data_IF_822665804102
#
_entry.id   IF_822665804102
#
_cell.length_a   1.000
_cell.length_b   1.000
_cell.length_c   1.000
_cell.angle_alpha   90.00
_cell.angle_beta   90.00
_cell.angle_gamma   90.00
#
_symmetry.space_group_name_H-M   'P 1'
#
loop_
_entity.id
_entity.type
_entity.pdbx_description
1 polymer ?
#
# COMPACT_ATOMS: atom_id res chain seq x y z
N UNK A 1 18.50 18.11 -15.06
CA UNK A 1 17.98 18.08 -13.71
C UNK A 1 18.16 18.74 -12.66
N UNK A 2 17.89 19.90 -12.47
CA UNK A 2 18.22 20.61 -11.37
C UNK A 2 17.48 19.45 -9.62
N UNK A 3 18.23 20.12 -8.64
CA UNK A 3 17.52 19.58 -7.50
C UNK A 3 16.25 19.73 -7.03
N UNK A 4 16.07 20.55 -7.06
CA UNK A 4 14.36 21.00 -6.94
C UNK A 4 13.41 19.69 -8.01
N UNK A 5 13.98 19.53 -9.44
CA UNK A 5 13.08 18.85 -9.47
C UNK A 5 13.59 17.38 -9.87
N UNK A 6 14.15 17.14 -9.05
CA UNK A 6 14.78 15.81 -8.70
C UNK A 6 13.95 14.96 -7.29
N UNK A 7 13.44 16.54 -6.52
CA UNK A 7 12.88 15.99 -5.34
C UNK A 7 11.01 15.89 -6.02
N UNK A 8 10.94 16.56 -7.16
CA UNK A 8 9.70 17.07 -7.38
C UNK A 8 9.25 15.81 -8.14
N UNK A 9 10.08 14.62 -8.95
CA UNK A 9 9.92 13.59 -9.67
C UNK A 9 9.69 12.63 -8.80
N UNK A 10 10.75 12.32 -7.26
CA UNK A 10 10.85 11.51 -6.81
C UNK A 10 9.59 11.50 -5.63
N UNK A 11 8.81 12.95 -5.17
CA UNK A 11 7.87 12.70 -4.76
C UNK A 11 6.69 12.20 -5.30
N UNK A 12 6.33 12.39 -6.78
CA UNK A 12 5.49 12.35 -7.59
C UNK A 12 5.51 10.66 -7.85
N UNK A 13 7.05 10.06 -8.20
CA UNK A 13 7.19 8.57 -8.14
C UNK A 13 6.74 7.33 -6.63
N UNK A 14 6.65 8.49 -5.73
CA UNK A 14 5.88 7.36 -4.49
C UNK A 14 5.05 7.91 -3.98
N UNK A 15 4.39 8.59 -4.98
CA UNK A 15 2.69 8.74 -5.02
C UNK A 15 1.57 7.04 -5.64
N UNK A 16 2.72 7.32 -6.98
CA UNK A 16 2.60 6.17 -8.17
C UNK A 16 2.91 4.88 -6.82
N UNK A 17 3.85 4.91 -6.48
CA UNK A 17 4.15 3.44 -5.79
C UNK A 17 3.00 3.16 -4.76
N UNK A 18 2.35 3.99 -4.28
CA UNK A 18 1.75 3.95 -2.67
C UNK A 18 0.46 3.55 -3.51
N UNK A 19 0.13 4.35 -4.44
CA UNK A 19 -1.53 3.90 -4.85
C UNK A 19 -1.22 2.03 -5.53
N UNK A 20 -0.27 2.16 -6.41
CA UNK A 20 0.32 0.68 -6.92
C UNK A 20 0.39 -0.58 -6.00
N UNK A 21 0.51 0.11 -4.03
CA UNK A 21 0.55 -0.59 -3.72
C UNK A 21 -0.78 -1.10 -2.85
N UNK A 22 -1.61 0.03 -2.60
CA UNK A 22 -2.71 -0.47 -2.45
C UNK A 22 -3.95 -1.29 -3.29
N UNK A 23 -3.56 -1.02 -4.56
CA UNK A 23 -4.73 -1.76 -5.41
C UNK A 23 -3.59 -3.05 -5.98
N UNK A 24 -2.28 -3.07 -5.48
CA UNK A 24 -1.75 -4.38 -5.81
C UNK A 24 -2.02 -5.73 -5.43
N UNK A 25 -1.61 -6.93 -5.84
CA UNK A 25 -1.58 -8.35 -5.96
C UNK A 25 -1.95 -8.37 -4.25
N UNK A 26 -0.79 -8.20 -3.68
CA UNK A 26 -0.90 -8.15 -2.08
C UNK A 26 -1.81 -7.52 -0.86
N UNK A 27 -1.98 -6.08 -1.17
CA UNK A 27 -2.76 -5.56 -0.27
C UNK A 27 -4.27 -5.70 -0.67
N UNK A 28 -4.77 -5.84 -1.95
CA UNK A 28 -6.04 -5.75 -2.28
C UNK A 28 -6.91 -7.04 -1.85
N UNK A 29 -6.27 -8.08 -2.19
CA UNK A 29 -7.32 -9.13 -1.41
C UNK A 29 -7.34 -9.02 0.01
N UNK A 30 -6.58 -8.30 0.94
CA UNK A 30 -6.55 -8.29 1.98
C UNK A 30 -7.45 -7.04 2.93
N UNK A 31 -7.06 -6.11 2.15
CA UNK A 31 -7.91 -5.17 2.68
C UNK A 31 -9.52 -5.36 2.24
N UNK A 32 -10.28 -5.45 2.95
CA UNK A 32 -11.74 -5.08 3.15
C UNK A 32 -12.28 -3.70 2.92
N UNK A 33 -11.58 -2.77 3.29
CA UNK A 33 -12.25 -1.22 3.08
C UNK A 33 -12.30 -1.28 1.59
N UNK A 34 -11.10 -1.65 1.40
CA UNK A 34 -10.89 -0.96 -0.23
C UNK A 34 -11.59 -1.94 -1.28
N UNK A 35 -11.98 -3.26 -0.66
CA UNK A 35 -12.43 -4.09 -1.50
C UNK A 35 -13.99 -3.62 -1.71
N UNK A 36 -14.31 -3.44 -0.43
CA UNK A 36 -16.05 -2.57 -0.15
C UNK A 36 -16.18 -1.31 -1.42
N UNK A 37 -15.38 -0.52 -1.49
CA UNK A 37 -14.99 0.27 -2.29
C UNK A 37 -15.09 0.07 -3.74
N UNK A 38 -14.45 -1.02 -4.12
CA UNK A 38 -14.26 -1.08 -5.99
C UNK A 38 -15.52 -1.76 -6.17
N UNK A 39 -16.32 -2.12 -5.01
CA UNK A 39 -17.41 -3.35 -5.46
C UNK A 39 -18.66 -1.55 -5.74
N UNK A 40 -18.50 -0.69 -5.38
CA UNK A 40 -19.66 0.13 -5.43
C UNK A 40 -20.16 0.71 -6.70
N UNK A 41 -18.45 1.02 -7.44
CA UNK A 41 -18.58 1.43 -8.91
C UNK A 41 -17.65 1.27 -9.87
N UNK A 42 -17.76 0.17 -10.37
CA UNK A 42 -17.29 -0.69 -11.28
C UNK A 42 -15.42 -0.46 -11.47
N UNK A 43 -15.27 -0.60 -9.91
CA UNK A 43 -13.73 -0.67 -9.55
C UNK A 43 -12.97 0.85 -9.36
N UNK A 44 -14.23 1.66 -9.44
CA UNK A 44 -13.56 3.21 -9.17
C UNK A 44 -13.69 3.42 -7.96
N UNK A 45 -12.33 4.32 -7.64
CA UNK A 45 -12.24 4.84 -5.78
C UNK A 45 -12.31 6.18 -6.14
N UNK A 46 -13.24 6.95 -5.77
CA UNK A 46 -12.80 8.82 -5.49
C UNK A 46 -12.39 9.33 -4.81
N UNK A 47 -10.98 9.84 -5.18
CA UNK A 47 -9.97 10.58 -4.62
C UNK A 47 -10.36 10.93 -3.26
N UNK A 48 -11.13 11.81 -2.60
CA UNK A 48 -11.26 11.67 -1.78
C UNK A 48 -11.30 10.65 -0.63
N UNK A 49 -11.75 9.46 -1.55
CA UNK A 49 -11.72 8.46 -1.06
C UNK A 49 -10.01 8.02 -0.18
N UNK A 50 -9.40 8.17 -1.28
CA UNK A 50 -7.85 7.93 -1.53
C UNK A 50 -7.29 8.69 -0.31
N UNK A 51 -7.57 9.70 -0.56
CA UNK A 51 -6.70 10.67 0.18
C UNK A 51 -6.77 10.59 2.15
N UNK A 52 -8.04 9.51 2.13
CA UNK A 52 -8.15 9.12 3.99
C UNK A 52 -6.99 7.96 4.04
N UNK A 53 -6.64 7.70 3.17
CA UNK A 53 -5.35 6.81 3.19
C UNK A 53 -4.08 7.11 3.66
N UNK A 54 -3.45 7.12 5.17
CA UNK A 54 -2.71 7.77 6.14
C UNK A 54 -1.20 7.97 5.01
N UNK A 55 -0.92 6.86 4.10
CA UNK A 55 0.19 6.96 3.81
C UNK A 55 0.30 7.99 2.52
N UNK A 56 -0.76 8.21 1.79
CA UNK A 56 -1.11 8.96 1.27
C UNK A 56 -1.20 10.32 1.17
N UNK A 57 -2.42 10.43 2.53
CA UNK A 57 -2.43 11.70 2.78
C UNK A 57 -1.38 12.34 3.30
N UNK A 58 -0.30 11.97 4.06
CA UNK A 58 1.30 12.16 4.71
C UNK A 58 1.90 13.01 3.42
N UNK A 59 2.13 12.68 2.09
CA UNK A 59 1.90 12.96 0.87
C UNK A 59 1.30 14.68 0.47
N UNK A 60 0.20 14.28 -0.15
CA UNK A 60 -0.64 15.10 -0.26
C UNK A 60 -2.01 15.37 -0.13
N UNK A 61 -2.63 16.02 -0.22
CA UNK A 61 -4.07 15.95 -0.20
C UNK A 61 -5.02 16.17 -1.76
N UNK A 62 -3.84 17.08 -2.94
CA UNK A 62 -4.33 17.85 -3.99
C UNK A 62 -4.75 16.42 -4.90
N UNK A 63 -5.53 16.61 -5.12
CA UNK A 63 -5.82 15.72 -6.38
C UNK A 63 -5.37 15.76 -7.89
N UNK A 64 -4.86 16.97 -8.09
CA UNK A 64 -4.27 17.23 -9.51
C UNK A 64 -2.89 16.58 -9.32
N UNK A 65 -2.08 16.56 -8.12
CA UNK A 65 -1.07 16.12 -7.85
C UNK A 65 -1.01 14.55 -7.96
N UNK A 66 -1.43 13.80 -7.56
CA UNK A 66 -2.11 12.38 -7.41
C UNK A 66 -2.73 12.46 -9.00
N UNK A 67 -3.24 12.91 -10.01
CA UNK A 67 -3.67 12.41 -11.32
C UNK A 67 -2.43 12.69 -12.09
N UNK A 68 -1.84 13.91 -11.70
CA UNK A 68 -0.39 14.17 -12.77
C UNK A 68 0.74 12.95 -12.75
N UNK A 69 0.59 12.63 -11.24
CA UNK A 69 2.10 11.55 -10.94
C UNK A 69 1.15 10.36 -11.45
N UNK A 70 0.02 9.90 -11.35
CA UNK A 70 -0.68 8.40 -12.16
C UNK A 70 -0.52 8.78 -13.66
N UNK A 71 -0.87 9.50 -14.21
CA UNK A 71 -0.60 10.07 -15.86
C UNK A 71 0.82 9.97 -15.95
N UNK A 72 1.84 10.59 -15.52
CA UNK A 72 2.80 10.72 -15.75
C UNK A 72 3.89 9.13 -15.22
N UNK A 73 3.25 8.05 -15.21
CA UNK A 73 3.55 6.70 -15.31
C UNK A 73 3.91 5.55 -15.73
N UNK A 74 4.65 5.31 -16.36
CA UNK A 74 4.42 4.29 -17.30
C UNK A 74 4.10 2.77 -16.57
N UNK A 75 3.74 2.64 -15.40
CA UNK A 75 2.84 1.70 -15.15
C UNK A 75 1.25 1.23 -15.18
N UNK A 76 1.19 0.70 -16.07
CA UNK A 76 -0.64 0.84 -16.61
C UNK A 76 -0.87 -0.08 -15.78
N UNK A 77 -1.00 0.02 -14.10
CA UNK A 77 -1.64 -0.43 -13.03
C UNK A 77 -2.65 -0.15 -12.70
N UNK A 78 -2.58 1.51 -12.71
CA UNK A 78 -3.87 2.37 -12.65
C UNK A 78 -4.57 3.06 -13.53
N UNK A 79 -5.88 3.46 -13.74
CA UNK A 79 -6.46 3.79 -14.73
C UNK A 79 -7.33 5.36 -13.85
N UNK A 80 -6.98 6.49 -14.60
CA UNK A 80 -7.74 7.71 -14.22
C UNK A 80 -9.42 7.88 -15.01
N UNK A 81 -10.39 8.20 -14.28
CA UNK A 81 -11.58 8.64 -15.16
C UNK A 81 -11.37 9.84 -15.64
N UNK A 82 -12.20 9.68 -16.36
CA UNK A 82 -12.35 11.36 -17.98
C UNK A 82 -12.33 12.35 -16.90
N UNK A 83 -13.36 12.42 -15.91
CA UNK A 83 -13.20 13.49 -14.73
C UNK A 83 -12.07 13.65 -14.22
N UNK A 84 -11.16 13.08 -14.24
CA UNK A 84 -10.04 13.16 -13.13
C UNK A 84 -10.59 12.81 -11.26
N UNK A 85 -11.74 12.63 -11.19
CA UNK A 85 -11.85 12.89 -10.17
C UNK A 85 -11.93 11.45 -9.29
N UNK A 86 -11.68 9.58 -9.94
CA UNK A 86 -11.66 8.42 -9.18
C UNK A 86 -10.58 7.84 -10.07
N UNK A 87 -10.33 6.84 -9.73
CA UNK A 87 -9.15 6.07 -10.18
C UNK A 87 -9.32 4.68 -9.69
N UNK A 88 -9.10 3.51 -10.43
CA UNK A 88 -9.36 2.29 -10.38
C UNK A 88 -8.07 1.64 -11.13
N UNK A 89 -7.79 0.32 -10.47
CA UNK A 89 -6.95 -0.91 -10.84
C UNK A 89 -7.24 -1.33 -12.45
N UNK A 90 -6.58 -1.37 -13.48
CA UNK A 90 -7.22 -1.22 -14.72
C UNK A 90 -7.60 -2.97 -15.51
N UNK A 91 -8.72 -3.08 -15.43
CA UNK A 91 -9.33 -4.68 -15.92
C UNK A 91 -8.72 -5.27 -16.41
N UNK A 92 -7.42 -5.16 -17.42
CA UNK A 92 -6.11 -5.48 -17.63
C UNK A 92 -5.46 -6.23 -17.34
N UNK A 93 -4.92 -5.57 -15.75
CA UNK A 93 -4.38 -6.59 -14.94
C UNK A 93 -5.15 -6.69 -13.68
N UNK A 94 -6.21 -8.26 -13.98
CA UNK A 94 -6.93 -8.49 -13.22
C UNK A 94 -5.94 -9.28 -12.05
N UNK A 95 -6.80 -9.52 -10.61
CA UNK A 95 -5.79 -10.06 -9.33
C UNK A 95 -5.53 -11.55 -10.18
N UNK A 96 -3.85 -11.62 -9.44
CA UNK A 96 -3.43 -13.17 -9.90
C UNK A 96 -4.53 -14.69 -8.85
N UNK A 97 -4.81 -15.88 -9.87
CA UNK A 97 -5.35 -16.37 -8.51
C UNK A 97 -4.79 -17.43 -7.60
N UNK A 98 -5.46 -17.17 -6.28
CA UNK A 98 -4.84 -18.24 -5.14
C UNK A 98 -4.72 -19.14 -5.78
N UNK A 99 -4.01 -19.54 -6.30
CA UNK A 99 -3.36 -21.44 -6.64
C UNK A 99 -2.59 -21.79 -5.37
N UNK A 100 -2.47 -23.12 -5.23
CA UNK A 100 -1.10 -23.57 -4.77
C UNK A 100 0.21 -23.48 -4.72
N UNK A 101 0.41 -22.92 -6.44
CA UNK A 101 1.32 -22.59 -6.80
C UNK A 101 1.58 -21.60 -6.75
N UNK A 102 0.98 -20.38 -6.79
CA UNK A 102 1.06 -19.25 -6.13
C UNK A 102 1.25 -18.68 -4.77
N UNK A 103 0.65 -20.09 -4.01
CA UNK A 103 0.86 -19.78 -2.65
C UNK A 103 2.48 -19.82 -2.18
N UNK A 104 3.16 -21.15 -3.18
CA UNK A 104 4.18 -21.62 -3.03
C UNK A 104 5.74 -20.43 -3.27
N UNK A 105 5.19 -20.10 -5.01
CA UNK A 105 6.12 -18.88 -5.18
C UNK A 105 6.17 -17.97 -3.94
N UNK A 106 4.89 -17.36 -3.63
CA UNK A 106 5.02 -15.77 -2.05
C UNK A 106 5.82 -16.76 -1.62
N UNK A 107 5.84 -18.08 -0.99
CA UNK A 107 6.67 -18.19 0.32
C UNK A 107 8.17 -18.45 -0.08
N UNK A 108 8.54 -18.75 -0.95
CA UNK A 108 10.15 -18.76 -1.80
C UNK A 108 9.88 -17.54 -1.70
N UNK A 109 9.73 -16.58 -1.76
CA UNK A 109 10.15 -14.87 -2.08
C UNK A 109 10.04 -14.22 -0.29
N UNK A 110 9.67 -14.55 0.07
CA UNK A 110 9.30 -14.03 1.55
C UNK A 110 10.33 -14.61 2.55
N UNK A 111 10.63 -13.60 3.11
CA UNK A 111 12.38 -13.76 4.36
C UNK A 111 11.22 -13.17 5.70
N UNK A 112 12.00 -14.10 6.65
CA UNK A 112 11.79 -13.84 8.07
C UNK A 112 13.18 -12.79 8.15
N UNK A 113 12.37 -11.55 9.17
CA UNK A 113 13.69 -10.87 9.79
C UNK A 113 13.16 -10.88 10.78
N UNK A 114 13.66 -11.13 12.33
CA UNK A 114 14.25 -11.09 13.70
C UNK A 114 14.96 -9.89 13.95
N UNK A 115 13.77 -9.04 13.86
CA UNK A 115 14.55 -7.35 14.89
C UNK A 115 14.74 -7.92 16.40
N UNK A 116 15.67 -7.86 16.46
CA UNK A 116 16.80 -7.85 17.50
C UNK A 116 16.19 -5.56 17.79
N UNK A 117 15.09 -5.30 17.90
CA UNK A 117 14.69 -4.38 18.46
C UNK A 117 15.63 -4.22 19.87
N UNK A 118 16.20 -2.98 20.04
CA UNK A 118 16.46 -2.80 21.33
C UNK A 118 15.46 -2.38 22.13
N UNK A 119 14.60 -3.11 22.81
CA UNK A 119 13.92 -2.51 23.85
C UNK A 119 14.32 -1.94 24.90
N UNK A 120 14.03 -0.64 24.63
CA UNK A 120 14.68 0.22 25.90
C UNK A 120 14.15 -0.63 27.10
N UNK A 121 14.91 -0.87 27.58
CA UNK A 121 15.00 -1.76 29.11
C UNK A 121 13.57 -0.28 29.99
N UNK A 122 12.38 0.10 29.88
CA UNK A 122 12.27 0.59 30.86
C UNK A 122 11.80 -0.50 31.74
N UNK A 123 12.52 -0.91 32.94
CA UNK A 123 12.19 -1.67 33.85
C UNK A 123 11.13 -2.19 34.17
N UNK A 124 10.46 -3.64 33.53
CA UNK A 124 9.61 -4.58 34.80
C UNK A 124 10.42 -5.87 35.11
N UNK A 125 10.50 -5.90 36.32
CA UNK A 125 11.00 -6.42 36.97
C UNK A 125 9.93 -7.81 37.07
N UNK A 126 10.69 -9.26 36.50
CA UNK A 126 10.10 -10.39 36.54
C UNK A 126 10.03 -10.85 38.06
N UNK A 127 8.94 -11.29 38.80
CA UNK A 127 8.76 -11.76 39.77
C UNK A 127 9.50 -13.36 40.72
N UNK A 128 10.14 -13.40 41.33
CA UNK A 128 11.02 -14.41 41.67
C UNK A 128 9.61 -15.78 42.30
N UNK A 129 9.36 -16.39 41.51
CA UNK A 129 8.99 -17.27 42.63
C UNK A 129 9.70 -18.70 42.04
N UNK A 130 10.73 -19.21 42.73
CA UNK A 130 10.98 -20.32 43.19
C UNK A 130 9.88 -21.45 42.79
N UNK A 131 10.71 -22.64 43.36
CA UNK A 131 9.70 -24.17 43.02
C UNK A 131 9.59 -23.75 44.42
N UNK A 132 7.71 -24.45 44.42
CA UNK A 132 7.58 -25.46 45.72
C UNK A 132 7.67 -26.93 45.42
N UNK A 133 8.03 -27.15 46.31
CA UNK A 133 8.50 -28.45 46.77
C UNK A 133 6.89 -29.21 47.72
N UNK A 134 6.53 -30.32 46.80
CA UNK A 134 5.89 -31.49 47.85
C UNK A 134 6.55 -32.50 47.79
#
# INVERSE_FOLDING_TARGET
MSGLEFILYSVLKYIVIISQYYFGDFNLPRDKFLKEQIKLDEGWVPLEIMIKFNRLNRLTTDFNVIVEALSKSKAELMEISEDKTKIRRSPSKPLPEVTDEYKNDVKNRSVYIVKSHPVAHVGMQWFDHGPLQS
#
